data_IF_011987924128
#
_entry.id   IF_011987924128
#
_cell.length_a   1.000
_cell.length_b   1.000
_cell.length_c   1.000
_cell.angle_alpha   90.00
_cell.angle_beta   90.00
_cell.angle_gamma   90.00
#
_symmetry.space_group_name_H-M   'P 1'
#
loop_
_entity.id
_entity.type
_entity.pdbx_description
1 polymer ?
#
# COMPACT_ATOMS: atom_id res chain seq x y z
N UNK A 1 -16.73 4.87 -0.86
CA UNK A 1 -16.07 3.10 -1.25
C UNK A 1 -16.42 2.13 -0.23
N UNK A 2 -16.47 0.80 -0.90
CA UNK A 2 -17.25 -0.24 0.08
C UNK A 2 -16.17 -1.00 -0.11
N UNK A 3 -14.74 -1.16 0.66
CA UNK A 3 -14.10 -2.03 0.79
C UNK A 3 -14.82 -3.49 1.43
N UNK A 4 -14.22 -4.41 0.74
CA UNK A 4 -14.60 -5.90 1.26
C UNK A 4 -14.51 -6.03 3.07
N UNK A 5 -15.92 -6.46 4.07
CA UNK A 5 -15.60 -5.96 5.04
C UNK A 5 -14.24 -6.91 5.88
N UNK A 6 -13.58 -7.37 5.28
CA UNK A 6 -12.24 -7.88 5.76
C UNK A 6 -11.09 -6.99 5.59
N UNK A 7 -11.47 -5.99 4.79
CA UNK A 7 -9.83 -5.39 3.84
C UNK A 7 -9.57 -4.25 5.16
N UNK A 8 -8.47 -4.23 5.27
CA UNK A 8 -8.14 -2.77 5.98
C UNK A 8 -6.64 -2.28 5.20
N UNK A 9 -6.58 -0.89 5.37
CA UNK A 9 -5.72 -0.24 4.68
C UNK A 9 -4.79 0.58 5.69
N UNK A 10 -3.69 0.66 5.36
CA UNK A 10 -2.93 1.35 6.62
C UNK A 10 -1.79 1.87 5.95
N UNK A 11 -1.17 3.06 6.78
CA UNK A 11 -0.09 3.55 6.42
C UNK A 11 1.34 3.21 7.39
N UNK A 12 1.66 2.28 7.21
CA UNK A 12 2.77 2.29 7.78
C UNK A 12 4.25 2.66 8.12
N UNK A 13 4.63 3.29 9.40
CA UNK A 13 5.82 3.97 9.13
C UNK A 13 7.09 3.43 8.57
N UNK A 14 7.98 4.04 8.27
CA UNK A 14 9.38 4.02 7.36
C UNK A 14 10.19 3.94 8.06
N UNK A 15 11.59 3.03 7.98
CA UNK A 15 11.05 1.68 7.04
C UNK A 15 10.42 0.93 7.21
N UNK A 16 9.83 0.27 6.17
CA UNK A 16 8.68 -1.15 6.62
C UNK A 16 9.42 -2.18 7.65
N UNK A 17 8.57 -2.44 8.39
CA UNK A 17 9.00 -4.04 9.25
C UNK A 17 9.17 -4.67 8.38
N UNK A 18 10.24 -5.78 8.44
CA UNK A 18 10.56 -7.21 7.53
C UNK A 18 9.47 -8.06 6.78
N UNK A 19 8.51 -7.70 7.80
CA UNK A 19 7.11 -8.79 7.08
C UNK A 19 6.64 -7.98 6.39
N UNK A 20 5.68 -6.78 6.11
CA UNK A 20 5.77 -5.95 5.45
C UNK A 20 6.52 -5.37 4.25
N UNK A 21 8.14 -5.18 4.55
CA UNK A 21 8.75 -5.19 3.54
C UNK A 21 9.03 -6.36 2.39
N UNK A 22 8.91 -7.68 3.26
CA UNK A 22 8.93 -9.03 2.14
C UNK A 22 7.75 -8.99 1.43
N UNK A 23 6.35 -8.90 1.85
CA UNK A 23 4.97 -8.54 1.11
C UNK A 23 5.35 -7.99 0.40
N UNK A 24 5.43 -6.35 0.52
CA UNK A 24 5.21 -5.56 -0.38
C UNK A 24 6.23 -5.83 -1.79
N UNK A 25 7.46 -6.51 -1.46
CA UNK A 25 8.75 -6.52 -2.42
C UNK A 25 7.92 -8.23 -3.38
N UNK A 26 7.10 -9.00 -3.04
CA UNK A 26 6.53 -9.98 -3.30
C UNK A 26 5.37 -9.21 -4.50
N UNK A 27 4.77 -8.12 -3.99
CA UNK A 27 3.28 -7.82 -4.99
C UNK A 27 4.66 -7.03 -6.29
N UNK A 28 5.12 -5.87 -5.52
CA UNK A 28 5.85 -4.90 -5.97
C UNK A 28 7.05 -4.75 -6.56
N UNK A 29 8.18 -6.10 -7.23
CA UNK A 29 9.28 -6.83 -6.94
C UNK A 29 9.91 -5.34 -7.92
N UNK A 30 9.71 -4.64 -8.40
CA UNK A 30 10.53 -3.30 -9.13
C UNK A 30 10.29 -2.31 -8.01
N UNK A 31 9.69 -2.44 -6.97
CA UNK A 31 9.80 -1.35 -6.20
C UNK A 31 11.43 -1.42 -5.12
N UNK A 32 12.00 0.04 -5.34
CA UNK A 32 13.21 0.27 -4.27
C UNK A 32 12.82 -0.38 -2.68
N UNK A 33 13.89 -0.33 -2.01
CA UNK A 33 13.99 -0.75 -0.72
C UNK A 33 13.81 0.82 -0.13
N UNK A 34 14.25 1.70 -0.49
CA UNK A 34 13.97 2.91 -0.05
C UNK A 34 12.90 3.88 -0.67
N UNK A 35 11.78 3.43 0.18
CA UNK A 35 10.71 4.12 -0.20
C UNK A 35 10.22 5.56 0.70
N UNK A 36 9.46 6.43 -0.05
CA UNK A 36 8.92 8.03 0.94
C UNK A 36 7.70 7.93 1.18
N UNK A 37 6.42 6.81 0.54
CA UNK A 37 5.72 6.82 1.21
C UNK A 37 5.28 4.88 1.09
N UNK A 38 4.61 4.50 1.81
CA UNK A 38 3.88 2.86 1.73
C UNK A 38 2.92 2.59 2.25
N UNK A 39 1.59 2.18 1.41
CA UNK A 39 0.23 2.30 1.57
C UNK A 39 0.12 0.60 1.59
N UNK A 40 -0.21 -0.21 2.61
CA UNK A 40 -0.70 -1.88 2.14
C UNK A 40 -2.51 -2.08 2.47
N UNK A 41 -2.92 -2.91 1.66
CA UNK A 41 -3.74 -3.50 2.41
C UNK A 41 -3.97 -5.03 3.01
N UNK A 42 -4.56 -5.27 3.68
CA UNK A 42 -4.49 -6.12 4.73
C UNK A 42 -5.75 -6.98 5.18
N UNK A 43 -5.83 -8.28 4.61
CA UNK A 43 -6.87 -9.33 5.35
C UNK A 43 -6.57 -10.22 5.00
N UNK A 44 -7.47 -10.90 6.06
CA UNK A 44 -6.99 -12.15 7.07
C UNK A 44 -5.58 -12.27 7.57
N UNK A 45 -5.03 -11.14 8.51
CA UNK A 45 -3.54 -11.09 8.35
C UNK A 45 -2.50 -11.09 7.52
N UNK A 46 -2.98 -11.28 6.01
CA UNK A 46 -1.68 -11.05 5.36
C UNK A 46 -2.21 -9.54 3.92
N UNK A 47 -1.04 -9.28 3.41
CA UNK A 47 -0.66 -8.27 2.96
C UNK A 47 -1.83 -8.65 1.35
N UNK A 48 -2.71 -8.15 0.52
CA UNK A 48 -3.41 -8.09 -0.46
C UNK A 48 -3.03 -7.24 -1.34
N UNK A 49 -2.38 -6.13 -1.25
CA UNK A 49 -2.12 -4.85 -2.22
C UNK A 49 -1.19 -3.59 -1.25
N UNK A 50 -0.30 -3.40 -2.44
CA UNK A 50 0.42 -2.36 -1.83
C UNK A 50 0.61 -1.50 -3.29
N UNK A 51 0.75 -0.11 -2.22
CA UNK A 51 1.26 1.24 -2.94
C UNK A 51 2.40 1.83 -2.73
N UNK A 52 3.34 2.08 -3.11
CA UNK A 52 4.60 2.36 -2.94
C UNK A 52 4.98 3.46 -4.00
N UNK A 53 5.64 4.68 -3.13
CA UNK A 53 6.28 5.46 -3.68
C UNK A 53 7.88 5.73 -3.24
N UNK A 54 8.24 5.94 -4.48
CA UNK A 54 10.06 6.81 -3.66
C UNK A 54 10.38 7.73 -4.78
N UNK A 55 11.77 7.64 -4.80
CA UNK A 55 12.16 8.81 -5.39
C UNK A 55 12.28 8.69 -7.00
N UNK A 56 11.22 9.11 -7.87
CA UNK A 56 11.71 8.84 -9.28
C UNK A 56 10.47 7.74 -9.67
N UNK A 57 9.52 7.43 -8.91
CA UNK A 57 8.09 6.72 -9.13
C UNK A 57 7.75 5.96 -8.04
N UNK A 58 6.33 5.52 -8.85
CA UNK A 58 5.41 4.87 -7.75
C UNK A 58 4.83 3.86 -8.37
N UNK A 59 4.57 2.61 -7.60
CA UNK A 59 3.66 1.76 -8.22
C UNK A 59 2.63 1.01 -7.36
N UNK A 60 1.82 0.36 -7.79
CA UNK A 60 0.84 -0.45 -7.40
C UNK A 60 0.28 -1.24 -7.39
N UNK A 61 0.38 -2.61 -6.90
CA UNK A 61 -0.28 -3.54 -6.94
C UNK A 61 -1.44 -4.16 -6.20
N UNK A 62 -2.11 -5.16 -6.90
CA UNK A 62 -3.48 -5.65 -5.65
C UNK A 62 -3.44 -7.34 -6.20
N UNK A 63 -3.32 -8.47 -5.24
CA UNK A 63 -3.11 -9.82 -5.81
C UNK A 63 -4.43 -9.84 -6.58
N UNK A 64 -4.44 -11.12 -7.58
CA UNK A 64 -5.43 -11.07 -8.68
C UNK A 64 -6.93 -11.35 -8.21
N UNK A 65 -7.22 -12.14 -7.22
CA UNK A 65 -8.42 -12.06 -6.36
C UNK A 65 -8.95 -11.12 -5.54
N UNK A 66 -8.70 -9.99 -5.53
CA UNK A 66 -8.73 -8.89 -4.86
C UNK A 66 -8.92 -7.29 -5.56
N UNK A 67 -8.36 -7.88 -6.82
CA UNK A 67 -8.78 -6.57 -7.90
C UNK A 67 -10.30 -6.30 -7.99
N UNK A 68 -10.46 -5.71 -8.39
CA UNK A 68 -11.91 -4.42 -8.79
C UNK A 68 -12.83 -4.72 -7.57
N UNK A 69 -12.29 -4.54 -6.58
CA UNK A 69 -13.50 -4.00 -4.98
C UNK A 69 -12.98 -3.31 -4.65
N UNK A 70 -12.42 -2.23 -5.05
CA UNK A 70 -12.32 -0.69 -5.00
C UNK A 70 -10.75 -0.99 -4.08
N UNK A 71 -9.50 -1.85 -3.78
CA UNK A 71 -8.79 -1.89 -2.80
C UNK A 71 -7.76 -1.12 -3.56
N UNK A 72 -7.66 -0.31 -5.03
CA UNK A 72 -7.09 0.08 -5.49
C UNK A 72 -7.23 1.52 -5.16
N UNK A 73 -8.63 2.18 -5.30
CA UNK A 73 -8.99 3.22 -5.16
C UNK A 73 -8.60 3.42 -3.68
N UNK A 74 -8.97 2.77 -2.63
CA UNK A 74 -9.00 3.38 -1.19
C UNK A 74 -6.84 3.15 -0.66
N UNK A 75 -6.23 2.39 -1.69
CA UNK A 75 -4.73 2.66 -1.64
C UNK A 75 -3.97 4.03 -2.25
N UNK A 76 -5.11 4.22 -3.18
CA UNK A 76 -4.16 6.13 -4.19
C UNK A 76 -5.26 7.03 -2.83
N UNK A 77 -6.20 7.06 -2.56
CA UNK A 77 -6.81 8.23 -1.55
C UNK A 77 -5.46 7.87 -0.59
N UNK A 78 -4.87 6.67 0.41
CA UNK A 78 -4.59 6.35 1.59
C UNK A 78 -3.31 7.69 1.77
N UNK A 79 -2.69 6.97 0.40
CA UNK A 79 -1.46 7.48 0.07
C UNK A 79 -1.53 9.39 -0.41
N UNK A 80 -2.50 9.61 -0.89
CA UNK A 80 -2.64 10.97 -0.94
C UNK A 80 -3.22 11.68 0.48
N UNK A 81 -3.63 11.37 1.26
CA UNK A 81 -4.16 11.56 2.00
C UNK A 81 -3.51 11.83 3.40
N UNK A 82 -2.16 11.05 3.39
CA UNK A 82 -0.75 11.30 4.41
C UNK A 82 0.05 12.10 4.32
N UNK A 83 -0.30 12.60 2.52
CA UNK A 83 0.99 13.96 1.77
C UNK A 83 -0.18 15.03 2.75
N UNK A 84 -1.08 15.28 2.78
CA UNK A 84 -1.66 16.81 3.34
C UNK A 84 -1.15 17.34 4.72
N UNK A 85 -0.73 16.50 5.72
CA UNK A 85 -0.63 16.54 7.22
C UNK A 85 0.67 17.20 7.38
N UNK A 86 1.30 17.92 6.13
CA UNK A 86 2.58 18.59 5.95
C UNK A 86 2.42 20.07 5.60
N UNK A 87 1.14 20.68 5.07
CA UNK A 87 0.81 22.29 4.81
C UNK A 87 -0.02 22.54 5.89
N UNK A 88 0.36 22.97 6.68
CA UNK A 88 -0.59 24.26 7.65
C UNK A 88 0.52 24.37 8.61
#
# INVERSE_FOLDING_TARGET
MNLPARVRVTRPPLPLAPALAQAAARLCPAAPRELQAAVLAIAGGSVVGAHLRWEGGEVQNVETGWRGRGIEEALGEALTAGGREAQD
#
